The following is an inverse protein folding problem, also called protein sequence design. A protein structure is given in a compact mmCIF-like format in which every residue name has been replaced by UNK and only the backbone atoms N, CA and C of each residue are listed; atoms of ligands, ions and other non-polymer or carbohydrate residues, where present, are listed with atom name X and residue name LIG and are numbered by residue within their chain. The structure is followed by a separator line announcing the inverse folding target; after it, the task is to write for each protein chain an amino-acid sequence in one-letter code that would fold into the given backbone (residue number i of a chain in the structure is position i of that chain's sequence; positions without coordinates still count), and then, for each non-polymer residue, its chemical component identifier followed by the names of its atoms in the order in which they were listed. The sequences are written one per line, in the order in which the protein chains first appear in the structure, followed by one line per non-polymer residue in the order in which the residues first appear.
data_IF_592020455230
#
_entry.id   IF_592020455230
#
_cell.length_a   1.000
_cell.length_b   1.000
_cell.length_c   1.000
_cell.angle_alpha   90.00
_cell.angle_beta   90.00
_cell.angle_gamma   90.00
#
_symmetry.space_group_name_H-M   'P 1'
#
loop_
_entity.id
_entity.type
_entity.pdbx_description
1 polymer ?
#
# COMPACT_ATOMS: atom_id res chain seq x y z
N UNK A 1 37.99 -16.40 -12.47
CA UNK A 1 38.13 -15.35 -12.04
C UNK A 1 37.45 -14.15 -12.71
N UNK A 2 37.13 -13.92 -14.10
CA UNK A 2 36.44 -13.62 -15.00
C UNK A 2 35.24 -12.62 -14.93
N UNK A 3 34.35 -13.75 -14.17
CA UNK A 3 33.39 -14.15 -13.70
C UNK A 3 32.76 -13.08 -13.00
N UNK A 4 33.71 -13.47 -11.25
CA UNK A 4 33.05 -12.13 -10.32
C UNK A 4 33.49 -10.78 -10.48
N UNK A 5 34.17 -10.22 -11.67
CA UNK A 5 34.98 -8.93 -12.13
C UNK A 5 33.39 -8.40 -12.81
N UNK A 6 32.76 -9.59 -13.50
CA UNK A 6 31.72 -9.10 -14.14
C UNK A 6 30.37 -8.16 -13.28
N UNK A 7 30.20 -9.68 -12.19
CA UNK A 7 29.24 -9.54 -11.09
C UNK A 7 29.11 -8.32 -10.23
N UNK A 8 30.50 -7.83 -9.90
CA UNK A 8 31.09 -7.14 -9.43
C UNK A 8 30.57 -5.34 -10.05
N UNK A 9 30.95 -5.37 -11.63
CA UNK A 9 30.56 -4.17 -12.01
C UNK A 9 28.88 -4.02 -12.89
N UNK A 10 28.29 -5.08 -12.72
CA UNK A 10 26.54 -4.79 -12.66
C UNK A 10 26.05 -4.66 -11.39
N UNK A 11 26.35 -5.46 -10.34
CA UNK A 11 26.07 -4.94 -9.05
C UNK A 11 26.45 -3.48 -8.88
N UNK A 12 27.17 -2.96 -9.13
CA UNK A 12 28.00 -1.78 -8.51
C UNK A 12 27.08 -0.63 -9.75
N UNK A 13 26.87 -0.78 -10.56
CA UNK A 13 25.94 -0.02 -11.97
C UNK A 13 24.49 -0.05 -11.27
N UNK A 14 24.08 -1.09 -10.84
CA UNK A 14 22.46 -1.03 -10.63
C UNK A 14 22.40 -0.43 -9.00
N UNK A 15 23.25 -0.42 -8.47
CA UNK A 15 23.23 0.49 -6.95
C UNK A 15 23.42 2.07 -7.51
N UNK A 16 24.45 2.31 -8.51
CA UNK A 16 24.46 3.75 -8.56
C UNK A 16 23.50 4.15 -9.14
N UNK A 17 22.38 3.49 -10.24
CA UNK A 17 21.48 3.77 -10.89
C UNK A 17 20.38 4.48 -10.23
N UNK A 18 20.08 3.44 -9.11
CA UNK A 18 19.32 3.47 -7.87
C UNK A 18 18.65 4.85 -7.34
N UNK A 19 20.14 5.44 -6.96
CA UNK A 19 20.17 6.68 -6.22
C UNK A 19 20.00 7.90 -7.18
N UNK A 20 20.23 7.78 -8.29
CA UNK A 20 20.02 9.23 -9.50
C UNK A 20 18.30 9.21 -9.59
N UNK A 21 17.58 8.19 -8.74
CA UNK A 21 16.14 8.40 -9.24
C UNK A 21 15.29 8.98 -8.00
N UNK A 22 16.03 9.19 -6.86
CA UNK A 22 15.68 9.03 -5.52
C UNK A 22 15.57 10.84 -5.36
N UNK A 23 14.70 11.57 -5.46
CA UNK A 23 14.56 12.83 -4.82
C UNK A 23 14.32 13.38 -3.20
N UNK A 24 14.53 14.20 -2.76
CA UNK A 24 14.28 14.65 -1.33
C UNK A 24 13.22 15.49 -1.32
N UNK A 25 12.48 15.07 -0.67
CA UNK A 25 11.35 16.20 -0.06
C UNK A 25 10.99 16.13 1.44
N UNK A 26 11.29 18.00 1.51
CA UNK A 26 11.13 18.65 2.83
C UNK A 26 9.63 19.06 3.43
N UNK A 27 8.78 18.86 4.56
CA UNK A 27 7.74 18.84 4.63
C UNK A 27 7.79 19.50 5.87
N UNK A 28 6.66 21.02 5.91
CA UNK A 28 6.37 21.46 7.20
C UNK A 28 5.42 20.29 8.04
N UNK A 29 5.88 20.03 9.06
CA UNK A 29 4.97 19.20 10.24
C UNK A 29 4.69 19.61 12.07
N UNK A 30 3.99 19.09 12.39
CA UNK A 30 4.35 19.37 14.30
C UNK A 30 5.60 18.28 14.51
N UNK A 31 6.20 18.98 15.72
CA UNK A 31 7.45 18.08 16.13
C UNK A 31 6.64 16.91 17.13
N UNK A 32 5.47 17.41 17.48
CA UNK A 32 4.86 16.46 18.75
C UNK A 32 4.70 14.76 17.37
N UNK A 33 4.25 15.44 15.93
CA UNK A 33 3.74 14.19 14.94
C UNK A 33 5.01 13.73 14.50
N UNK A 34 5.81 14.35 14.60
CA UNK A 34 7.50 13.89 13.56
C UNK A 34 7.72 13.02 14.78
N UNK A 35 7.43 13.01 16.15
CA UNK A 35 8.38 12.12 17.25
C UNK A 35 7.11 10.95 17.25
N UNK A 36 5.99 10.81 17.27
CA UNK A 36 5.31 10.08 17.08
C UNK A 36 5.07 8.83 15.76
N UNK A 37 5.89 9.83 14.72
CA UNK A 37 5.80 8.89 13.78
C UNK A 37 6.33 8.43 13.36
N UNK A 38 8.00 8.88 14.16
CA UNK A 38 9.20 8.10 14.23
C UNK A 38 8.89 7.03 15.08
N UNK A 39 9.07 6.84 16.29
CA UNK A 39 8.44 6.03 17.21
C UNK A 39 7.82 4.74 16.45
N UNK A 40 6.64 5.23 15.39
CA UNK A 40 5.87 4.21 14.76
C UNK A 40 6.50 3.16 13.85
N UNK A 41 7.41 4.60 13.14
CA UNK A 41 8.57 3.68 12.20
C UNK A 41 9.37 2.46 12.53
N UNK A 42 9.95 2.69 13.40
CA UNK A 42 10.89 1.71 14.68
C UNK A 42 10.11 0.73 14.88
N UNK A 43 8.90 0.83 15.43
CA UNK A 43 8.28 -0.23 15.77
C UNK A 43 7.55 -1.12 14.80
N UNK A 44 7.76 -0.69 13.45
CA UNK A 44 7.67 -1.22 12.12
C UNK A 44 8.90 -1.79 11.38
N UNK A 45 9.40 -1.90 12.31
CA UNK A 45 10.87 -2.09 11.53
C UNK A 45 11.42 -1.51 10.15
N UNK A 46 10.84 -0.09 10.34
CA UNK A 46 10.77 0.71 8.86
C UNK A 46 11.52 2.26 9.21
N UNK A 47 11.56 2.65 7.76
CA UNK A 47 12.04 4.20 7.86
C UNK A 47 11.05 5.19 7.45
N UNK A 48 10.38 6.03 8.31
CA UNK A 48 10.05 7.27 8.29
C UNK A 48 9.75 7.73 6.45
N UNK A 49 10.73 7.65 5.93
CA UNK A 49 10.74 7.79 4.53
C UNK A 49 10.18 6.78 3.64
N UNK A 50 10.84 5.44 4.16
CA UNK A 50 9.80 4.60 3.26
C UNK A 50 8.82 4.29 3.52
N UNK A 51 7.95 4.82 4.56
CA UNK A 51 6.49 4.72 5.01
C UNK A 51 5.75 5.58 4.30
N UNK A 52 6.61 6.78 4.24
CA UNK A 52 5.88 8.11 3.08
C UNK A 52 5.82 7.92 1.78
N UNK A 53 6.96 7.34 1.56
CA UNK A 53 6.80 6.87 -0.21
C UNK A 53 5.68 6.19 -0.60
N UNK A 54 5.87 4.72 0.99
CA UNK A 54 5.08 3.48 0.39
C UNK A 54 3.32 4.07 0.52
N UNK A 55 3.47 5.34 1.06
CA UNK A 55 1.76 5.77 1.72
C UNK A 55 1.29 6.81 -0.02
N UNK A 56 2.58 7.27 -0.35
CA UNK A 56 2.12 8.06 -1.30
C UNK A 56 2.10 7.26 -2.81
N UNK A 57 2.68 6.46 -2.52
CA UNK A 57 2.42 5.32 -3.99
C UNK A 57 1.52 4.81 -3.88
N UNK A 58 0.70 4.48 -2.76
CA UNK A 58 -0.24 3.48 -2.66
C UNK A 58 -1.82 4.93 -2.92
N UNK A 59 -1.43 5.87 -2.81
CA UNK A 59 -2.55 6.78 -2.98
C UNK A 59 -3.01 7.05 -4.69
N UNK A 60 -1.54 7.22 -5.51
CA UNK A 60 -1.43 7.66 -6.90
C UNK A 60 -1.52 6.23 -7.54
N UNK A 61 -1.05 4.62 -7.22
CA UNK A 61 -1.08 3.80 -8.15
C UNK A 61 -2.77 3.51 -8.08
N UNK A 62 -3.56 3.81 -6.93
CA UNK A 62 -5.16 3.36 -6.78
C UNK A 62 -5.67 4.45 -8.27
N UNK A 63 -5.29 5.46 -8.96
CA UNK A 63 -5.96 6.09 -9.99
C UNK A 63 -5.90 5.49 -11.09
N UNK A 64 -4.97 4.54 -11.34
CA UNK A 64 -4.65 3.96 -12.97
C UNK A 64 -5.48 2.76 -13.00
N UNK A 65 -5.94 2.23 -11.72
CA UNK A 65 -6.91 1.12 -11.35
C UNK A 65 -8.28 1.41 -11.11
N UNK A 66 -8.66 2.36 -11.51
CA UNK A 66 -10.10 2.63 -10.58
C UNK A 66 -11.28 2.01 -12.27
N UNK A 67 -10.84 1.66 -12.98
CA UNK A 67 -11.72 0.75 -14.04
C UNK A 67 -11.58 -0.56 -14.11
N UNK A 68 -10.93 -1.28 -13.27
CA UNK A 68 -11.02 -2.81 -12.66
C UNK A 68 -11.13 -3.23 -11.34
N UNK A 69 -12.11 -3.49 -11.24
CA UNK A 69 -12.80 -4.44 -9.87
C UNK A 69 -12.29 -5.64 -9.83
N UNK A 70 -11.00 -5.46 -8.86
CA UNK A 70 -10.55 -6.63 -8.46
C UNK A 70 -11.35 -7.94 -9.03
N UNK A 71 -10.52 -8.85 -9.44
CA UNK A 71 -10.55 -10.20 -10.30
C UNK A 71 -10.92 -10.88 -8.63
N UNK A 72 -10.64 -10.66 -7.62
CA UNK A 72 -11.27 -11.42 -6.42
C UNK A 72 -12.69 -10.88 -6.03
N UNK A 73 -13.11 -9.60 -6.05
CA UNK A 73 -14.24 -8.96 -6.23
C UNK A 73 -15.29 -9.57 -7.48
N UNK A 74 -14.75 -9.66 -8.49
CA UNK A 74 -15.73 -10.21 -9.77
C UNK A 74 -15.91 -11.19 -9.36
N UNK A 75 -14.95 -12.20 -8.88
CA UNK A 75 -15.18 -13.76 -8.68
C UNK A 75 -16.01 -14.09 -7.23
N UNK A 76 -16.17 -13.16 -6.53
CA UNK A 76 -17.20 -13.25 -5.38
C UNK A 76 -18.21 -12.86 -5.95
N UNK A 77 -18.72 -11.31 -6.35
CA UNK A 77 -19.99 -11.22 -7.32
C UNK A 77 -20.40 -12.02 -8.13
N UNK A 78 -19.80 -12.82 -9.44
CA UNK A 78 -20.16 -13.91 -10.32
C UNK A 78 -21.03 -15.11 -9.35
N UNK A 79 -20.51 -15.29 -7.82
CA UNK A 79 -21.45 -16.41 -7.28
C UNK A 79 -22.06 -16.12 -6.82
N UNK A 80 -22.41 -14.89 -6.42
CA UNK A 80 -24.01 -14.57 -5.37
C UNK A 80 -24.79 -14.12 -7.22
N UNK A 81 -25.63 -15.07 -7.56
CA UNK A 81 -26.57 -14.44 -8.34
C UNK A 81 -27.28 -13.26 -7.83
N UNK A 82 -27.75 -12.06 -9.08
CA UNK A 82 -28.93 -11.15 -8.50
C UNK A 82 -30.36 -11.80 -8.30
N UNK A 83 -30.57 -12.43 -6.88
CA UNK A 83 -31.67 -12.81 -6.39
C UNK A 83 -31.77 -10.87 -6.42
N UNK A 84 -32.94 -10.71 -6.24
CA UNK A 84 -34.12 -9.33 -6.10
C UNK A 84 -33.77 -9.56 -4.34
N UNK A 85 -32.45 -9.84 -3.48
CA UNK A 85 -32.41 -9.44 -2.09
C UNK A 85 -32.06 -8.10 -1.65
N UNK A 86 -32.87 -7.73 -0.80
CA UNK A 86 -33.63 -6.36 -0.64
C UNK A 86 -31.86 -6.75 0.84
N UNK A 87 -31.19 -6.63 0.32
CA UNK A 87 -29.35 -6.87 1.16
C UNK A 87 -29.62 -6.14 2.85
N UNK A 88 -30.29 -4.45 2.49
CA UNK A 88 -30.47 -3.81 3.72
C UNK A 88 -31.25 -4.21 4.56
N UNK A 89 -33.04 -4.80 4.24
CA UNK A 89 -33.24 -5.11 4.98
C UNK A 89 -33.08 -6.40 6.04
N UNK A 90 -32.45 -7.42 4.94
CA UNK A 90 -31.59 -8.43 5.96
C UNK A 90 -30.24 -8.30 6.79
N UNK A 91 -29.61 -7.04 6.59
CA UNK A 91 -28.30 -6.54 7.58
C UNK A 91 -29.00 -5.98 8.57
N UNK A 92 -30.02 -5.36 8.25
CA UNK A 92 -30.50 -4.78 9.42
C UNK A 92 -31.20 -5.51 10.64
N UNK A 93 -31.80 -6.68 9.99
CA UNK A 93 -31.95 -7.59 10.74
C UNK A 93 -31.07 -8.53 11.06
N UNK A 94 -29.99 -8.83 10.89
CA UNK A 94 -29.29 -9.19 11.37
C UNK A 94 -27.96 -8.72 12.63
N UNK A 95 -28.25 -7.60 12.66
CA UNK A 95 -27.56 -6.20 13.36
C UNK A 95 -28.45 -6.11 14.10
N UNK A 96 -29.76 -6.44 14.42
CA UNK A 96 -30.85 -6.80 15.63
C UNK A 96 -30.90 -8.15 16.31
N UNK A 97 -30.64 -9.15 15.65
CA UNK A 97 -30.62 -9.56 16.81
C UNK A 97 -29.28 -10.06 17.45
N UNK A 98 -27.95 -9.41 16.34
CA UNK A 98 -26.89 -9.46 17.70
C UNK A 98 -26.84 -9.08 19.06
N UNK A 99 -27.11 -7.06 19.02
CA UNK A 99 -27.29 -7.02 19.99
C UNK A 99 -28.07 -6.62 20.64
N UNK A 100 -29.23 -7.92 20.76
CA UNK A 100 -30.46 -8.33 21.76
C UNK A 100 -29.58 -9.40 22.72
#
# INVERSE_FOLDING_TARGET
MHHCRKYIEIVYYLCIKNEAMKAKLTLKIDKSTIEKAKKYAREKDTSLSKMIENYLQALTNKQEDDDEVSPLVKSLTGVIKPIDFDYKKSYTSCLANKYI
#
